data_IF_657341517601
#
_entry.id   IF_657341517601
#
_cell.length_a   1.000
_cell.length_b   1.000
_cell.length_c   1.000
_cell.angle_alpha   90.00
_cell.angle_beta   90.00
_cell.angle_gamma   90.00
#
_symmetry.space_group_name_H-M   'P 1'
#
loop_
_entity.id
_entity.type
_entity.pdbx_description
1 polymer ?
#
# COMPACT_ATOMS: atom_id res chain seq x y z
N UNK A 1 -4.11 -8.48 -10.04
CA UNK A 1 -3.61 -9.87 -10.47
C UNK A 1 -4.48 -10.23 -11.95
N UNK A 2 -3.60 -11.11 -12.87
CA UNK A 2 -3.93 -11.40 -13.59
C UNK A 2 -3.28 -12.54 -14.35
N UNK A 3 -4.82 -13.78 -14.34
CA UNK A 3 -4.62 -15.06 -14.64
C UNK A 3 -3.41 -15.47 -13.27
N UNK A 4 -3.76 -15.31 -11.87
CA UNK A 4 -3.01 -15.45 -11.02
C UNK A 4 -1.89 -15.00 -10.55
N UNK A 5 -1.06 -14.27 -11.13
CA UNK A 5 0.06 -13.79 -10.89
C UNK A 5 -0.35 -11.82 -10.96
N UNK A 6 0.86 -11.79 -9.88
CA UNK A 6 1.09 -9.96 -9.52
C UNK A 6 1.66 -9.51 -11.14
N UNK A 7 1.03 -8.60 -11.76
CA UNK A 7 2.12 -7.73 -13.02
C UNK A 7 2.38 -6.42 -12.64
N UNK A 8 3.76 -5.83 -13.06
CA UNK A 8 3.54 -4.30 -12.72
C UNK A 8 3.17 -4.21 -13.61
N UNK A 9 2.17 -2.96 -13.91
CA UNK A 9 1.47 -2.10 -14.64
C UNK A 9 2.31 -0.50 -14.21
N UNK A 10 3.16 0.13 -15.26
CA UNK A 10 3.25 1.19 -15.63
C UNK A 10 2.25 2.11 -16.62
N UNK A 11 2.18 2.94 -15.51
CA UNK A 11 1.70 4.38 -16.36
C UNK A 11 2.44 5.53 -16.60
N UNK A 12 1.76 5.81 -17.23
CA UNK A 12 2.41 7.60 -17.94
C UNK A 12 1.85 8.61 -17.19
N UNK A 13 2.19 9.40 -15.76
CA UNK A 13 1.94 10.08 -14.90
C UNK A 13 0.96 11.23 -15.56
N UNK A 14 1.67 11.82 -16.84
CA UNK A 14 1.80 12.96 -17.01
C UNK A 14 0.84 12.86 -18.34
N UNK A 15 0.16 12.06 -19.09
CA UNK A 15 -1.03 11.88 -19.64
C UNK A 15 -1.33 10.89 -19.54
N UNK A 16 -1.53 10.55 -18.38
CA UNK A 16 -2.59 9.47 -17.60
C UNK A 16 -3.33 8.31 -18.99
N UNK A 17 -2.15 7.87 -19.20
CA UNK A 17 -2.26 6.77 -20.10
C UNK A 17 -1.12 4.99 -19.90
N UNK A 18 -1.87 4.15 -19.94
CA UNK A 18 -0.93 2.94 -19.99
C UNK A 18 0.14 2.87 -20.67
N UNK A 19 1.47 2.65 -19.73
CA UNK A 19 2.72 2.75 -20.71
C UNK A 19 3.09 1.67 -21.04
N UNK A 20 2.88 1.02 -20.33
CA UNK A 20 3.74 -0.94 -19.93
C UNK A 20 2.39 -1.62 -18.92
N UNK A 21 2.46 -3.01 -19.52
CA UNK A 21 2.13 -4.29 -18.68
C UNK A 21 3.13 -5.21 -18.50
N UNK A 22 3.92 -5.49 -17.64
CA UNK A 22 5.08 -6.16 -17.43
C UNK A 22 4.84 -7.54 -16.65
N UNK A 23 5.20 -8.72 -17.00
CA UNK A 23 5.11 -10.36 -17.02
C UNK A 23 5.33 -10.49 -15.80
N UNK A 24 6.24 -9.78 -14.40
CA UNK A 24 6.39 -9.90 -13.52
C UNK A 24 6.55 -8.44 -12.50
N UNK A 25 6.34 -8.14 -11.47
CA UNK A 25 7.03 -7.72 -10.48
C UNK A 25 8.17 -7.79 -9.73
N UNK A 26 9.10 -8.61 -9.85
CA UNK A 26 10.23 -9.00 -9.54
C UNK A 26 11.32 -8.18 -9.34
N UNK A 27 12.17 -8.08 -8.81
CA UNK A 27 13.28 -6.86 -8.38
C UNK A 27 14.08 -6.88 -10.37
N UNK A 28 14.63 -8.31 -9.79
CA UNK A 28 15.44 -8.71 -11.17
C UNK A 28 15.00 -8.54 -12.37
N UNK A 29 13.93 -8.54 -12.30
CA UNK A 29 12.58 -8.34 -13.94
C UNK A 29 12.76 -7.24 -14.03
N UNK A 30 12.92 -6.20 -13.41
CA UNK A 30 11.96 -5.03 -13.30
C UNK A 30 13.62 -3.78 -13.10
N UNK A 31 14.43 -4.56 -12.83
CA UNK A 31 16.00 -3.95 -13.07
C UNK A 31 16.73 -3.99 -14.44
N UNK A 32 15.92 -5.57 -14.98
CA UNK A 32 16.25 -5.97 -16.37
C UNK A 32 15.95 -4.99 -17.58
N UNK A 33 14.27 -4.82 -17.16
CA UNK A 33 13.61 -3.43 -18.03
C UNK A 33 14.12 -2.20 -17.84
N UNK A 34 14.48 -1.59 -16.69
CA UNK A 34 14.42 -0.10 -16.70
C UNK A 34 16.35 -0.02 -17.04
N UNK A 35 16.70 -1.07 -17.26
CA UNK A 35 18.17 -0.79 -17.69
C UNK A 35 18.19 -0.92 -19.38
N UNK A 36 17.12 -1.50 -19.74
CA UNK A 36 16.76 -1.41 -21.65
C UNK A 36 16.16 -0.19 -21.61
N UNK A 37 15.31 0.40 -20.51
CA UNK A 37 14.51 1.68 -20.78
C UNK A 37 15.34 2.76 -21.78
N UNK A 38 14.80 3.07 -23.02
CA UNK A 38 15.30 4.25 -24.03
C UNK A 38 14.81 5.51 -23.09
N UNK A 39 15.74 6.29 -23.16
CA UNK A 39 15.46 7.69 -22.53
C UNK A 39 14.90 8.34 -21.38
N UNK A 40 15.28 6.74 -20.11
CA UNK A 40 15.20 6.80 -18.74
C UNK A 40 14.98 8.12 -18.21
N UNK A 41 16.41 8.54 -18.93
CA UNK A 41 17.31 10.26 -18.13
C UNK A 41 16.06 10.96 -17.81
N UNK A 42 15.07 11.10 -18.75
CA UNK A 42 14.11 12.45 -19.23
C UNK A 42 12.74 11.41 -18.21
N UNK A 43 13.05 10.72 -17.35
CA UNK A 43 11.58 10.25 -15.96
C UNK A 43 12.33 10.87 -14.79
N UNK A 44 11.70 12.29 -14.71
CA UNK A 44 12.07 13.27 -13.79
C UNK A 44 11.26 12.20 -12.26
N UNK A 45 10.24 12.19 -11.91
CA UNK A 45 9.86 11.79 -10.69
C UNK A 45 8.58 9.67 -11.23
N UNK A 46 8.75 9.18 -10.14
CA UNK A 46 8.47 7.76 -10.39
C UNK A 46 7.36 7.92 -9.05
N UNK A 47 5.94 7.44 -9.15
CA UNK A 47 4.89 7.35 -8.03
C UNK A 47 4.80 5.52 -7.71
N UNK A 48 4.83 5.15 -6.44
CA UNK A 48 4.57 3.71 -6.29
C UNK A 48 4.21 3.49 -4.94
N UNK A 49 3.96 2.34 -5.09
CA UNK A 49 3.56 1.54 -3.50
C UNK A 49 4.81 1.64 -2.89
N UNK A 50 5.11 1.42 -1.14
CA UNK A 50 5.82 1.27 -0.36
C UNK A 50 6.55 0.04 -0.65
N UNK A 51 6.51 -0.63 -1.48
CA UNK A 51 6.72 -2.18 -1.67
C UNK A 51 8.40 -1.33 -1.98
N UNK A 52 9.21 -2.40 -1.14
CA UNK A 52 11.12 -2.28 -0.73
C UNK A 52 11.64 -2.46 -2.56
N UNK A 53 11.24 -3.15 -3.01
CA UNK A 53 11.58 -3.91 -4.59
C UNK A 53 11.77 -2.71 -5.38
N UNK A 54 10.73 -2.06 -5.70
CA UNK A 54 10.27 -0.96 -6.15
C UNK A 54 11.37 0.69 -5.93
N UNK A 55 11.64 0.50 -4.35
CA UNK A 55 12.62 1.44 -4.02
C UNK A 55 14.12 0.90 -4.55
N UNK A 56 14.41 0.03 -4.32
CA UNK A 56 15.64 -0.56 -4.76
C UNK A 56 15.91 0.06 -6.61
N UNK A 57 14.63 -0.57 -7.54
CA UNK A 57 15.02 -0.25 -8.41
C UNK A 57 15.01 1.31 -9.26
N UNK A 58 13.97 1.90 -7.84
CA UNK A 58 14.40 3.07 -8.26
C UNK A 58 16.03 4.12 -8.38
N UNK A 59 16.24 3.49 -7.38
CA UNK A 59 17.80 3.78 -6.70
C UNK A 59 18.62 3.37 -7.92
N UNK A 60 18.80 2.02 -8.21
CA UNK A 60 19.75 1.63 -9.12
C UNK A 60 19.61 2.10 -10.42
N UNK A 61 18.26 2.11 -10.93
CA UNK A 61 18.17 2.23 -12.81
C UNK A 61 17.65 4.04 -13.20
N UNK A 62 17.17 4.49 -11.95
CA UNK A 62 16.71 5.52 -11.87
C UNK A 62 16.74 6.60 -11.05
N UNK A 63 18.14 6.53 -10.76
CA UNK A 63 19.10 7.55 -9.67
C UNK A 63 18.89 8.68 -9.80
N UNK A 64 18.42 9.89 -10.98
CA UNK A 64 18.24 11.47 -10.92
C UNK A 64 17.09 11.31 -10.78
N UNK A 65 15.97 10.29 -9.93
CA UNK A 65 14.11 10.83 -10.63
C UNK A 65 13.99 10.65 -8.74
N UNK A 66 12.80 11.40 -8.93
CA UNK A 66 11.99 11.37 -7.39
C UNK A 66 11.42 10.24 -7.25
N UNK A 67 11.29 9.35 -5.96
CA UNK A 67 10.10 8.29 -6.13
C UNK A 67 9.18 8.90 -4.88
N UNK A 68 8.42 9.32 -5.42
CA UNK A 68 6.63 9.54 -4.47
C UNK A 68 6.39 8.17 -3.89
N UNK A 69 5.53 8.46 -2.93
CA UNK A 69 5.19 7.13 -2.06
C UNK A 69 3.67 7.46 -2.84
N UNK A 70 2.82 6.60 -3.32
CA UNK A 70 1.48 6.78 -3.95
C UNK A 70 0.44 6.52 -2.29
N UNK A 71 0.04 7.51 -2.81
CA UNK A 71 -0.72 8.69 -1.60
C UNK A 71 -2.23 7.42 -1.20
N UNK A 72 -2.61 6.98 -2.27
CA UNK A 72 -3.63 6.12 -1.84
C UNK A 72 -3.22 4.46 -0.89
N UNK A 73 -1.86 4.41 -1.05
CA UNK A 73 -1.48 3.61 -0.12
C UNK A 73 -1.57 3.38 1.70
N UNK A 74 -0.43 4.83 1.19
CA UNK A 74 -0.47 5.75 2.53
C UNK A 74 -1.63 5.96 3.40
N UNK A 75 -2.80 6.52 2.74
CA UNK A 75 -3.95 7.36 3.54
C UNK A 75 -4.72 5.73 3.65
N UNK A 76 -4.86 4.25 2.87
CA UNK A 76 -5.28 2.87 3.42
C UNK A 76 -4.80 2.73 4.66
N UNK A 77 -3.72 2.74 4.42
CA UNK A 77 -2.85 1.78 5.45
C UNK A 77 -3.09 2.94 7.20
N UNK A 78 -2.98 4.32 7.04
CA UNK A 78 -3.55 5.06 8.15
C UNK A 78 -4.61 4.71 8.25
N UNK A 79 -6.05 4.58 7.77
CA UNK A 79 -7.22 4.51 7.76
C UNK A 79 -7.28 2.70 8.34
N UNK A 80 -6.58 1.84 7.96
CA UNK A 80 -6.45 0.36 8.85
C UNK A 80 -5.67 0.94 10.34
N UNK A 81 -4.91 1.63 10.42
CA UNK A 81 -4.59 1.02 12.03
C UNK A 81 -5.25 2.36 12.70
N UNK A 82 -5.96 3.20 11.86
CA UNK A 82 -6.92 4.33 13.06
C UNK A 82 -8.00 3.18 13.26
N UNK A 83 -8.76 2.06 12.55
CA UNK A 83 -9.83 1.47 12.15
C UNK A 83 -9.59 -0.05 13.12
N UNK A 84 -8.61 -0.71 13.44
CA UNK A 84 -7.93 -1.09 14.33
C UNK A 84 -7.92 -0.91 15.65
N UNK A 85 -7.54 0.38 16.10
CA UNK A 85 -7.91 1.00 17.11
C UNK A 85 -9.19 1.31 17.78
N UNK A 86 -9.91 1.79 16.68
CA UNK A 86 -11.17 2.11 16.72
C UNK A 86 -12.36 0.69 17.63
N UNK A 87 -11.97 -0.12 16.40
CA UNK A 87 -12.53 -1.68 16.99
C UNK A 87 -12.12 -2.19 18.19
N UNK A 88 -10.63 -2.19 18.70
CA UNK A 88 -10.48 -2.46 20.03
C UNK A 88 -11.23 -1.87 20.66
N UNK A 89 -10.98 -0.64 20.93
CA UNK A 89 -11.40 0.93 22.06
C UNK A 89 -12.91 -0.07 22.12
N UNK A 90 -14.18 -0.15 20.71
CA UNK A 90 -15.14 -0.19 20.94
C UNK A 90 -15.32 -1.58 21.42
N UNK A 91 -14.95 -2.58 21.15
CA UNK A 91 -14.67 -4.11 22.08
C UNK A 91 -14.74 -3.78 23.71
N UNK A 92 -13.81 -3.32 23.79
CA UNK A 92 -12.91 -2.75 25.52
C UNK A 92 -14.85 -2.21 25.84
N UNK A 93 -14.98 -1.36 25.63
CA UNK A 93 -16.12 -0.49 26.24
C UNK A 93 -17.49 -1.67 26.08
N UNK A 94 -18.01 -2.63 24.79
CA UNK A 94 -19.22 -3.26 25.05
C UNK A 94 -18.73 -4.34 26.35
N UNK A 95 -17.72 -4.95 25.88
CA UNK A 95 -17.29 -6.04 27.44
C UNK A 95 -17.75 -5.10 28.53
N UNK A 96 -17.13 -4.27 29.19
CA UNK A 96 -17.25 -3.46 30.21
C UNK A 96 -18.98 -2.91 30.71
N UNK A 97 -19.53 -2.69 29.25
CA UNK A 97 -20.85 -2.37 29.41
C UNK A 97 -21.93 -3.88 29.87
N UNK A 98 -21.26 -4.74 28.86
CA UNK A 98 -21.86 -6.25 29.00
C UNK A 98 -21.82 -6.40 30.57
N UNK A 99 -20.42 -6.25 31.57
CA UNK A 99 -20.21 -6.57 33.18
C UNK A 99 -21.44 -5.90 33.52
N UNK A 100 -21.22 -4.29 32.93
CA UNK A 100 -22.13 -3.94 34.25
C UNK A 100 -23.68 -4.34 34.20
N UNK A 101 -24.06 -4.49 33.40
CA UNK A 101 -25.84 -4.94 32.74
C UNK A 101 -25.77 -6.62 33.82
N UNK A 102 -24.83 -6.99 33.56
CA UNK A 102 -24.73 -8.36 34.39
C UNK A 102 -24.75 -7.92 36.06
N UNK A 103 -23.92 -7.63 36.37
CA UNK A 103 -23.70 -6.94 37.93
C UNK A 103 -25.47 -6.41 38.35
N UNK A 104 -25.89 -5.56 37.27
CA UNK A 104 -26.81 -4.16 37.66
C UNK A 104 -28.20 -5.87 37.57
N UNK A 105 -28.60 -6.90 37.29
CA UNK A 105 -29.13 -7.77 37.17
C UNK A 105 -29.26 -8.87 38.21
N UNK A 106 -28.03 -9.15 38.82
CA UNK A 106 -27.58 -9.68 40.06
C UNK A 106 -28.23 -9.77 41.21
N UNK A 107 -28.17 -8.04 41.07
CA UNK A 107 -28.22 -6.91 42.47
C UNK A 107 -29.93 -6.60 42.41
N UNK A 108 -30.64 -6.85 41.11
CA UNK A 108 -32.06 -6.70 41.21
C UNK A 108 -32.56 -8.03 42.00
N UNK A 109 -31.81 -9.14 41.59
CA UNK A 109 -32.54 -10.76 42.21
C UNK A 109 -32.14 -11.17 43.66
N UNK A 110 -32.15 -10.34 44.05
CA UNK A 110 -31.93 -10.16 45.77
C UNK A 110 -32.84 -9.46 46.31
#
# INVERSE_FOLDING_TARGET
>A
MIAGEYRCVLTDLEHHRLFDILPTRKQSYLESYFERLPNKENIHTVCSDMWQPFKNVCAKCLPNTTLVLDRFHVVKLANEAMESIRKCHQNELDAKRTQAIKKASTLAAD
#
